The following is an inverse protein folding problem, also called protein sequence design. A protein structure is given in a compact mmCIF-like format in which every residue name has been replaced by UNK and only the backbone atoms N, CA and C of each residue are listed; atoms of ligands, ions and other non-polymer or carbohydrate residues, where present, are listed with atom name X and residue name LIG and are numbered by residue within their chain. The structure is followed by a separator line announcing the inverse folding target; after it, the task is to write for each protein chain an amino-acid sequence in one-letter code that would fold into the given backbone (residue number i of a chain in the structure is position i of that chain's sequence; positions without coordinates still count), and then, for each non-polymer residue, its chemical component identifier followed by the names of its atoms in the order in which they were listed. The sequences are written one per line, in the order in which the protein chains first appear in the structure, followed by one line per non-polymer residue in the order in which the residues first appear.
data_IF_021466683138
#
_entry.id   IF_021466683138
#
_cell.length_a   1.000
_cell.length_b   1.000
_cell.length_c   1.000
_cell.angle_alpha   90.00
_cell.angle_beta   90.00
_cell.angle_gamma   90.00
#
_symmetry.space_group_name_H-M   'P 1'
#
loop_
_entity.id
_entity.type
_entity.pdbx_description
1 polymer ?
#
# COMPACT_ATOMS: atom_id res chain seq x y z
N UNK A 1 -13.10 14.38 -21.11
CA UNK A 1 -13.63 12.87 -20.81
C UNK A 1 -12.62 11.75 -21.12
N UNK A 2 -11.44 11.93 -21.47
CA UNK A 2 -10.25 11.35 -21.53
C UNK A 2 -10.03 10.50 -20.00
N UNK A 3 -9.79 11.50 -19.14
CA UNK A 3 -10.29 11.08 -17.81
C UNK A 3 -10.59 10.16 -16.90
N UNK A 4 -11.73 9.96 -17.46
CA UNK A 4 -12.83 9.44 -16.81
C UNK A 4 -12.52 7.73 -17.24
N UNK A 5 -11.52 7.65 -18.49
CA UNK A 5 -11.69 6.08 -18.98
C UNK A 5 -10.52 5.63 -18.46
N UNK A 6 -9.37 6.69 -18.40
CA UNK A 6 -7.89 6.57 -17.37
C UNK A 6 -8.36 6.02 -15.87
N UNK A 7 -8.99 6.62 -15.78
CA UNK A 7 -9.71 6.59 -14.11
C UNK A 7 -10.47 4.96 -14.10
N UNK A 8 -11.38 4.78 -14.71
CA UNK A 8 -11.91 3.65 -14.97
C UNK A 8 -10.79 2.22 -15.28
N UNK A 9 -10.12 2.30 -15.81
CA UNK A 9 -8.83 1.29 -16.53
C UNK A 9 -8.06 1.25 -14.70
N UNK A 10 -7.46 2.38 -14.48
CA UNK A 10 -6.90 2.17 -13.61
C UNK A 10 -7.50 1.79 -11.87
N UNK A 11 -8.81 2.19 -12.02
CA UNK A 11 -9.99 1.94 -10.61
C UNK A 11 -9.73 0.16 -10.52
N UNK A 12 -10.18 0.05 -12.27
CA UNK A 12 -10.81 -1.68 -12.20
C UNK A 12 -9.25 -2.37 -12.08
N UNK A 13 -8.14 -2.35 -12.22
CA UNK A 13 -6.91 -2.79 -11.68
C UNK A 13 -6.31 -2.60 -10.04
N UNK A 14 -6.91 -1.53 -9.69
CA UNK A 14 -6.91 -1.62 -8.63
C UNK A 14 -7.56 -2.51 -7.32
N UNK A 15 -9.07 -2.48 -8.13
CA UNK A 15 -10.29 -3.14 -7.54
C UNK A 15 -9.86 -4.84 -7.64
N UNK A 16 -8.97 -5.48 -8.75
CA UNK A 16 -8.32 -6.54 -8.40
C UNK A 16 -7.37 -6.95 -7.41
N UNK A 17 -6.75 -5.76 -7.09
CA UNK A 17 -5.59 -6.13 -5.82
C UNK A 17 -5.83 -5.74 -4.26
N UNK A 18 -7.21 -5.11 -4.34
CA UNK A 18 -7.54 -4.87 -3.14
C UNK A 18 -8.93 -5.38 -2.60
N UNK A 19 -9.22 -6.64 -3.00
CA UNK A 19 -9.60 -7.87 -2.66
C UNK A 19 -9.53 -8.18 -1.16
N UNK A 20 -8.36 -7.77 -0.21
CA UNK A 20 -8.28 -8.12 1.18
C UNK A 20 -8.04 -6.81 1.78
N UNK A 21 -8.48 -5.36 1.58
CA UNK A 21 -8.53 -4.42 2.47
C UNK A 21 -9.96 -4.75 3.03
N UNK A 22 -10.51 -5.66 3.72
CA UNK A 22 -11.96 -5.66 3.71
C UNK A 22 -12.19 -5.04 5.60
N UNK A 23 -11.22 -4.26 5.71
CA UNK A 23 -11.86 -3.69 6.84
C UNK A 23 -12.25 -2.45 6.99
N UNK A 24 -13.09 -1.89 8.02
CA UNK A 24 -14.14 -0.54 7.46
C UNK A 24 -13.20 0.51 8.06
N UNK A 25 -11.83 0.55 8.06
CA UNK A 25 -11.25 1.41 8.60
C UNK A 25 -10.92 1.95 6.73
N UNK A 26 -10.60 0.98 5.86
CA UNK A 26 -9.70 0.95 4.70
C UNK A 26 -11.29 1.18 4.14
N UNK A 27 -12.15 1.00 3.69
CA UNK A 27 -13.78 1.01 3.25
C UNK A 27 -14.07 2.15 3.32
N UNK A 28 -14.11 2.79 4.54
CA UNK A 28 -14.46 4.74 4.86
C UNK A 28 -13.40 5.60 4.50
N UNK A 29 -12.11 4.99 4.05
CA UNK A 29 -10.75 5.73 3.69
C UNK A 29 -11.15 5.35 2.26
N UNK A 30 -11.65 4.36 1.40
CA UNK A 30 -11.60 4.24 0.26
C UNK A 30 -12.82 4.61 -0.42
N UNK A 31 -13.46 4.98 0.23
CA UNK A 31 -15.01 5.59 0.39
C UNK A 31 -14.93 7.29 0.22
N UNK A 32 -14.15 7.74 0.82
CA UNK A 32 -13.60 8.86 1.57
C UNK A 32 -13.00 9.87 0.21
N UNK A 33 -11.90 9.17 0.01
CA UNK A 33 -10.63 9.30 -0.72
C UNK A 33 -10.89 9.94 -1.82
N UNK A 34 -11.89 9.31 -2.52
CA UNK A 34 -12.58 10.10 -4.11
C UNK A 34 -13.27 11.04 -3.78
N UNK A 35 -14.03 11.62 -2.59
CA UNK A 35 -14.83 12.47 -2.35
C UNK A 35 -13.61 14.19 -1.94
N UNK A 36 -12.83 13.71 -0.96
CA UNK A 36 -11.34 14.36 -0.67
C UNK A 36 -10.39 15.03 -2.50
N UNK A 37 -10.24 14.29 -3.05
CA UNK A 37 -9.51 14.12 -3.93
C UNK A 37 -10.02 14.56 -5.09
N UNK A 38 -11.38 15.28 -5.17
CA UNK A 38 -12.44 15.83 -6.09
C UNK A 38 -12.56 17.21 -5.56
N UNK A 39 -12.14 17.98 -4.39
CA UNK A 39 -11.70 19.03 -3.74
C UNK A 39 -10.13 19.64 -4.01
N UNK A 40 -9.34 18.62 -4.55
CA UNK A 40 -8.24 18.55 -4.22
C UNK A 40 -7.64 19.34 -5.43
N UNK A 41 -6.98 20.37 -5.84
CA UNK A 41 -6.64 21.45 -6.61
C UNK A 41 -5.35 20.84 -7.53
N UNK A 42 -4.84 20.83 -8.57
CA UNK A 42 -3.56 19.91 -9.15
C UNK A 42 -2.12 20.69 -8.27
N UNK A 43 -2.38 21.58 -7.34
CA UNK A 43 -0.96 21.82 -6.57
C UNK A 43 -1.21 20.75 -5.21
N UNK A 44 -2.44 20.14 -5.03
CA UNK A 44 -2.48 19.58 -3.86
C UNK A 44 -2.00 18.58 -4.19
N UNK A 45 -2.37 17.51 -5.43
CA UNK A 45 -1.27 17.03 -5.87
C UNK A 45 0.00 16.19 -5.90
N UNK A 46 0.37 17.53 -6.39
CA UNK A 46 1.92 18.03 -6.49
C UNK A 46 2.72 17.68 -5.23
N UNK A 47 2.22 18.37 -4.29
CA UNK A 47 2.54 18.18 -2.18
C UNK A 47 2.21 17.38 -1.84
N UNK A 48 1.34 16.01 -2.38
CA UNK A 48 0.57 15.07 -1.74
C UNK A 48 1.93 14.24 -2.79
N UNK A 49 2.41 14.23 -3.35
CA UNK A 49 3.70 13.40 -3.96
C UNK A 49 4.83 14.06 -3.55
N UNK A 50 4.92 15.37 -3.27
CA UNK A 50 6.48 15.64 -3.13
C UNK A 50 6.05 15.13 -1.51
N UNK A 51 5.19 15.20 -0.67
CA UNK A 51 5.10 14.59 0.42
C UNK A 51 5.40 13.09 0.95
N UNK A 52 4.60 12.69 0.28
CA UNK A 52 4.90 10.97 -0.07
C UNK A 52 6.06 10.38 -0.45
N UNK A 53 6.93 11.32 -1.10
CA UNK A 53 7.92 11.07 -1.50
C UNK A 53 9.33 11.06 -0.40
N UNK A 54 9.51 12.51 0.05
CA UNK A 54 9.69 12.92 1.22
C UNK A 54 9.56 11.79 2.48
N UNK A 55 8.43 11.86 2.97
CA UNK A 55 7.91 10.77 4.06
C UNK A 55 8.18 8.99 3.73
N UNK A 56 8.49 8.85 2.47
CA UNK A 56 8.53 7.46 2.18
C UNK A 56 10.52 7.49 2.23
N UNK A 57 11.06 8.94 2.07
CA UNK A 57 12.48 8.75 1.71
C UNK A 57 13.12 8.41 3.45
N UNK A 58 12.39 8.85 4.42
CA UNK A 58 12.29 8.78 6.00
C UNK A 58 12.24 7.79 6.42
N UNK A 59 10.76 7.07 6.25
CA UNK A 59 10.13 6.04 6.36
C UNK A 59 11.91 4.58 5.97
N UNK A 60 11.93 4.34 4.75
CA UNK A 60 13.26 4.01 4.41
C UNK A 60 14.30 3.73 5.31
N UNK A 61 15.14 5.18 5.98
CA UNK A 61 15.88 4.62 6.77
C UNK A 61 15.59 4.40 7.80
N UNK A 62 14.09 4.30 8.44
CA UNK A 62 14.03 3.82 9.55
C UNK A 62 13.44 1.95 9.11
N UNK A 63 13.32 1.59 7.88
CA UNK A 63 12.57 0.59 7.45
C UNK A 63 13.80 -0.14 6.99
N UNK A 64 15.31 -0.28 6.82
CA UNK A 64 16.55 -0.36 6.71
C UNK A 64 17.20 -0.84 8.02
N UNK A 65 16.50 -0.56 9.17
CA UNK A 65 17.14 -0.69 10.56
C UNK A 65 16.01 -1.89 11.05
N UNK A 66 14.93 -2.01 10.53
CA UNK A 66 14.16 -2.86 10.85
C UNK A 66 13.46 -4.22 9.61
N UNK A 67 14.92 -4.21 8.81
CA UNK A 67 14.58 -6.01 8.33
C UNK A 67 15.23 -6.38 9.33
N UNK A 68 14.76 -7.58 10.11
CA UNK A 68 15.13 -8.71 10.71
C UNK A 68 16.08 -9.24 9.15
N UNK A 69 17.06 -9.38 9.89
CA UNK A 69 18.15 -10.83 9.11
C UNK A 69 17.56 -11.85 9.45
N UNK A 70 16.41 -12.32 8.25
CA UNK A 70 15.86 -13.39 8.25
C UNK A 70 16.70 -14.69 7.98
N UNK A 71 17.68 -15.03 8.85
CA UNK A 71 19.25 -15.91 8.10
C UNK A 71 18.27 -17.11 7.10
N UNK A 72 18.87 -17.09 6.32
CA UNK A 72 18.78 -18.10 5.33
C UNK A 72 19.97 -19.79 6.23
N UNK A 73 19.64 -20.58 5.98
CA UNK A 73 20.75 -21.26 6.74
C UNK A 73 20.33 -22.20 8.13
N UNK A 74 20.21 -23.47 7.75
CA UNK A 74 20.46 -24.47 9.18
C UNK A 74 19.27 -24.92 9.93
N UNK A 75 18.63 -25.83 9.26
CA UNK A 75 19.34 -27.59 9.37
C UNK A 75 18.06 -28.37 10.12
N UNK A 76 17.66 -28.82 8.97
CA UNK A 76 17.22 -30.74 9.72
C UNK A 76 17.15 -30.81 10.87
N UNK A 77 15.84 -31.05 11.29
CA UNK A 77 15.32 -32.20 12.62
C UNK A 77 14.16 -32.99 11.70
N UNK A 78 14.71 -34.48 11.79
CA UNK A 78 13.51 -35.56 11.18
C UNK A 78 13.62 -36.50 12.24
N UNK A 79 12.63 -36.51 13.54
CA UNK A 79 12.46 -37.79 14.53
C UNK A 79 11.26 -36.48 15.15
N UNK A 80 10.17 -37.21 15.90
CA UNK A 80 9.87 -38.39 15.97
C UNK A 80 8.59 -38.69 17.09
N UNK A 81 7.87 -39.64 16.64
CA UNK A 81 6.68 -40.19 17.59
C UNK A 81 5.83 -39.11 18.11
N UNK A 82 4.80 -39.50 17.93
CA UNK A 82 3.71 -39.81 19.22
C UNK A 82 2.26 -39.04 18.38
N UNK A 83 1.06 -39.63 18.30
CA UNK A 83 0.58 -41.21 18.81
C UNK A 83 -0.04 -41.73 17.92
#
# INVERSE_FOLDING_TARGET
MIGKIIGAIAGTQASKHVRGLNGTGGALLGAAAPILLRRLSPLTLIAAAAGAYAAKKYADGQNAEKLPRARPSGFVEPTRTQA
#
